data_IF_875706800954
#
_entry.id   IF_875706800954
#
_cell.length_a   1.000
_cell.length_b   1.000
_cell.length_c   1.000
_cell.angle_alpha   90.00
_cell.angle_beta   90.00
_cell.angle_gamma   90.00
#
_symmetry.space_group_name_H-M   'P 1'
#
loop_
_entity.id
_entity.type
_entity.pdbx_description
1 polymer ?
#
# COMPACT_ATOMS: atom_id res chain seq x y z
N UNK A 1 -13.71 -21.64 -6.65
CA UNK A 1 -12.32 -21.11 -5.92
C UNK A 1 -12.03 -19.97 -5.71
N UNK A 2 -11.76 -18.82 -6.99
CA UNK A 2 -11.99 -18.02 -6.99
C UNK A 2 -13.08 -16.73 -5.63
N UNK A 3 -14.23 -16.95 -6.49
CA UNK A 3 -15.78 -16.18 -5.69
C UNK A 3 -15.32 -16.45 -4.36
N UNK A 4 -14.95 -17.60 -3.43
CA UNK A 4 -15.32 -17.89 -2.60
C UNK A 4 -13.58 -16.88 -1.60
N UNK A 5 -12.40 -17.16 -2.44
CA UNK A 5 -11.65 -16.22 -1.73
C UNK A 5 -11.92 -14.24 -1.66
N UNK A 6 -12.32 -13.97 -2.55
CA UNK A 6 -12.58 -12.78 -2.98
C UNK A 6 -13.91 -12.67 -1.80
N UNK A 7 -14.66 -13.71 -1.57
CA UNK A 7 -16.04 -13.11 -0.18
C UNK A 7 -15.07 -13.57 1.01
N UNK A 8 -13.89 -13.87 1.40
CA UNK A 8 -13.08 -13.76 2.44
C UNK A 8 -12.23 -12.57 2.85
N UNK A 9 -11.79 -11.61 1.51
CA UNK A 9 -11.52 -10.32 1.61
C UNK A 9 -12.58 -9.42 1.84
N UNK A 10 -14.05 -9.82 1.97
CA UNK A 10 -15.02 -8.70 1.99
C UNK A 10 -15.39 -8.01 0.56
N UNK A 11 -14.67 -8.77 -0.42
CA UNK A 11 -15.46 -7.73 -1.78
C UNK A 11 -16.91 -9.00 -1.95
N UNK A 12 -17.95 -8.37 -1.77
CA UNK A 12 -19.10 -9.06 -2.57
C UNK A 12 -19.34 -9.58 -3.64
N UNK A 13 -19.51 -10.98 -3.90
CA UNK A 13 -19.75 -11.43 -4.84
C UNK A 13 -20.36 -11.18 -6.08
N UNK A 14 -21.32 -9.92 -5.60
CA UNK A 14 -21.80 -9.50 -6.61
C UNK A 14 -21.14 -8.12 -7.33
N UNK A 15 -20.14 -7.50 -7.01
CA UNK A 15 -19.56 -6.37 -7.75
C UNK A 15 -18.92 -6.45 -8.47
N UNK A 16 -18.55 -7.54 -9.52
CA UNK A 16 -18.04 -7.89 -10.39
C UNK A 16 -17.45 -9.00 -11.32
N UNK A 17 -18.51 -9.54 -11.96
CA UNK A 17 -17.49 -10.88 -12.46
C UNK A 17 -16.40 -10.31 -12.99
N UNK A 18 -15.26 -10.85 -12.17
CA UNK A 18 -13.84 -10.53 -12.07
C UNK A 18 -13.62 -11.66 -13.56
N UNK A 19 -13.23 -11.35 -14.84
CA UNK A 19 -12.76 -12.16 -15.49
C UNK A 19 -11.37 -11.89 -15.63
N UNK A 20 -10.78 -13.36 -15.38
CA UNK A 20 -9.22 -13.56 -15.22
C UNK A 20 -8.08 -13.24 -15.96
N UNK A 21 -8.45 -13.06 -16.96
CA UNK A 21 -8.01 -12.89 -18.26
C UNK A 21 -7.28 -11.02 -18.02
N UNK A 22 -8.29 -10.45 -17.97
CA UNK A 22 -8.16 -8.75 -18.08
C UNK A 22 -7.62 -8.72 -15.96
N UNK A 23 -7.95 -9.15 -15.16
CA UNK A 23 -7.07 -9.19 -14.22
C UNK A 23 -5.76 -9.56 -14.27
N UNK A 24 -5.50 -10.69 -14.75
CA UNK A 24 -4.07 -11.16 -15.19
C UNK A 24 -3.22 -10.37 -16.11
N UNK A 25 -3.70 -9.56 -16.83
CA UNK A 25 -3.25 -8.61 -17.62
C UNK A 25 -2.89 -6.65 -16.68
N UNK A 26 -3.95 -6.83 -16.27
CA UNK A 26 -4.04 -5.55 -15.40
C UNK A 26 -2.70 -5.79 -14.25
N UNK A 27 -2.52 -7.22 -13.71
CA UNK A 27 -1.49 -7.09 -12.21
C UNK A 27 -0.43 -7.01 -13.02
N UNK A 28 0.21 -7.79 -14.41
CA UNK A 28 1.19 -7.92 -15.41
C UNK A 28 1.44 -6.62 -15.82
N UNK A 29 1.10 -5.71 -15.86
CA UNK A 29 1.30 -4.31 -16.19
C UNK A 29 1.51 -3.28 -14.58
N UNK A 30 0.76 -3.53 -13.73
CA UNK A 30 1.26 -2.71 -12.75
C UNK A 30 2.44 -3.08 -11.59
N UNK A 31 2.62 -4.51 -12.06
CA UNK A 31 3.59 -5.25 -11.46
C UNK A 31 4.57 -5.98 -12.37
N UNK A 32 5.57 -5.00 -12.68
CA UNK A 32 6.55 -5.61 -13.78
C UNK A 32 7.56 -6.75 -13.13
N UNK A 33 7.30 -7.17 -11.88
CA UNK A 33 8.45 -7.97 -11.58
C UNK A 33 7.64 -9.68 -11.25
N UNK A 34 6.27 -9.69 -11.85
CA UNK A 34 5.23 -10.76 -11.76
C UNK A 34 5.50 -10.64 -13.14
N UNK A 35 5.82 -12.40 -13.71
CA UNK A 35 5.37 -13.25 -14.84
C UNK A 35 4.23 -14.22 -14.68
N UNK A 36 3.92 -14.67 -15.97
CA UNK A 36 3.05 -15.62 -16.13
C UNK A 36 4.01 -16.81 -16.54
N UNK A 37 3.44 -17.88 -15.78
CA UNK A 37 4.11 -19.24 -16.42
C UNK A 37 3.08 -20.30 -16.60
N UNK A 38 2.98 -20.60 -17.90
CA UNK A 38 1.77 -21.35 -18.06
C UNK A 38 2.00 -23.23 -17.82
N UNK A 39 1.08 -23.49 -16.92
CA UNK A 39 0.89 -24.88 -16.04
C UNK A 39 -0.34 -25.72 -17.00
N UNK A 40 0.10 -26.34 -17.57
CA UNK A 40 -0.97 -26.85 -18.61
C UNK A 40 -2.28 -26.37 -19.10
N UNK A 41 -3.34 -26.45 -18.13
CA UNK A 41 -4.71 -25.64 -18.64
C UNK A 41 -4.54 -24.66 -17.82
N UNK A 42 -3.70 -24.16 -16.71
CA UNK A 42 -3.78 -22.71 -15.97
C UNK A 42 -2.78 -22.40 -15.98
N UNK A 43 -3.04 -20.84 -16.10
CA UNK A 43 -2.26 -20.13 -15.88
C UNK A 43 -1.29 -19.16 -15.07
N UNK A 44 -0.49 -19.46 -14.10
CA UNK A 44 0.34 -19.47 -12.37
C UNK A 44 0.81 -18.09 -12.94
N UNK A 45 0.86 -17.05 -11.60
CA UNK A 45 1.80 -15.93 -11.58
C UNK A 45 2.68 -16.01 -10.50
N UNK A 46 3.82 -16.12 -10.83
CA UNK A 46 5.21 -16.11 -10.47
C UNK A 46 6.44 -14.71 -10.39
N UNK A 47 6.72 -13.99 -9.20
CA UNK A 47 7.82 -13.01 -8.86
C UNK A 47 9.16 -13.79 -9.98
N UNK A 48 9.47 -13.11 -10.81
CA UNK A 48 10.75 -13.10 -11.42
C UNK A 48 11.52 -13.04 -10.45
N UNK A 49 11.75 -13.00 -9.61
CA UNK A 49 13.03 -12.79 -8.27
C UNK A 49 12.71 -13.53 -7.18
N UNK A 50 12.96 -14.03 -6.25
CA UNK A 50 12.86 -14.58 -5.24
C UNK A 50 11.45 -13.98 -4.09
N UNK A 51 10.51 -14.33 -3.69
CA UNK A 51 9.07 -13.23 -3.24
C UNK A 51 9.84 -12.60 -2.07
N UNK A 52 10.99 -12.80 -1.17
CA UNK A 52 11.34 -12.33 0.17
C UNK A 52 11.81 -10.71 -0.04
N UNK A 53 12.79 -10.93 -1.76
CA UNK A 53 13.47 -9.40 -2.01
C UNK A 53 12.06 -8.51 -2.16
N UNK A 54 11.01 -9.37 -3.07
CA UNK A 54 9.81 -8.37 -3.57
C UNK A 54 9.43 -7.87 -2.44
N UNK A 55 8.67 -8.71 -1.84
CA UNK A 55 7.88 -8.46 -0.58
C UNK A 55 8.53 -7.28 0.29
N UNK A 56 9.96 -7.62 0.71
CA UNK A 56 10.65 -6.82 1.59
C UNK A 56 10.78 -4.98 0.94
N UNK A 57 10.80 -5.45 -0.50
CA UNK A 57 10.71 -3.44 -1.33
C UNK A 57 8.90 -3.22 -0.97
N UNK A 58 7.82 -3.90 -1.14
CA UNK A 58 6.43 -3.60 -1.26
C UNK A 58 6.44 -2.88 0.37
N UNK A 59 6.68 -3.83 1.61
CA UNK A 59 6.58 -3.65 2.78
C UNK A 59 7.06 -2.73 2.77
N UNK A 60 8.20 -1.86 2.34
CA UNK A 60 9.03 -0.55 2.49
C UNK A 60 8.07 0.29 1.57
N UNK A 61 7.04 0.32 0.59
CA UNK A 61 6.54 0.89 0.02
C UNK A 61 5.52 1.68 0.91
N UNK A 62 4.65 0.43 1.61
CA UNK A 62 3.64 0.51 2.09
C UNK A 62 4.22 1.28 3.42
N UNK A 63 4.92 1.60 4.13
CA UNK A 63 5.79 2.09 4.84
C UNK A 63 5.42 3.67 4.80
N UNK A 64 6.54 3.28 3.49
CA UNK A 64 7.02 5.16 2.81
C UNK A 64 5.19 5.70 3.06
N UNK A 65 4.40 4.91 2.35
CA UNK A 65 3.20 6.06 2.06
C UNK A 65 2.22 6.01 3.11
N UNK A 66 2.35 5.07 4.26
CA UNK A 66 1.88 5.49 5.42
C UNK A 66 2.24 6.77 6.46
N UNK A 67 3.58 7.11 5.96
CA UNK A 67 4.68 8.24 6.94
C UNK A 67 4.25 9.17 6.18
N UNK A 68 3.85 9.08 4.20
CA UNK A 68 3.57 10.41 3.94
C UNK A 68 2.72 11.06 4.03
N UNK A 69 1.32 10.01 4.19
CA UNK A 69 -0.82 10.37 4.88
C UNK A 69 -0.24 10.71 6.29
N UNK A 70 0.99 10.24 7.34
CA UNK A 70 0.81 11.01 8.69
C UNK A 70 1.45 12.38 8.64
N UNK A 71 2.83 12.50 7.97
CA UNK A 71 3.16 14.34 7.41
C UNK A 71 2.27 15.06 6.73
N UNK A 72 1.66 14.74 6.01
CA UNK A 72 0.69 15.36 5.62
C UNK A 72 -0.49 15.58 6.45
N UNK A 73 -0.71 14.92 7.22
CA UNK A 73 -1.91 15.20 8.22
C UNK A 73 -1.19 16.53 9.42
N UNK A 74 -0.31 15.84 9.76
CA UNK A 74 0.85 16.83 10.84
C UNK A 74 0.56 18.25 9.88
N UNK A 75 1.07 18.29 8.80
CA UNK A 75 1.11 19.49 8.45
C UNK A 75 0.11 20.26 7.83
N UNK A 76 -1.03 19.62 7.64
CA UNK A 76 -1.92 20.26 7.57
C UNK A 76 -2.83 20.91 9.37
N UNK A 77 -2.29 19.78 10.52
CA UNK A 77 -2.74 20.38 11.63
C UNK A 77 -1.89 21.48 12.25
N UNK A 78 -0.96 21.91 11.70
CA UNK A 78 0.29 22.70 12.03
C UNK A 78 0.18 24.18 10.82
N UNK A 79 -0.34 23.72 9.60
CA UNK A 79 -0.80 25.06 8.98
C UNK A 79 -2.25 25.82 9.82
N UNK A 80 -2.98 25.02 9.76
CA UNK A 80 -4.59 25.20 10.60
C UNK A 80 -4.54 25.68 12.03
N UNK A 81 -3.19 25.66 13.02
CA UNK A 81 -2.96 26.10 14.18
C UNK A 81 -2.43 27.09 13.90
N UNK A 82 -3.35 28.20 14.74
CA UNK A 82 -2.79 29.62 14.87
C UNK A 82 -1.91 29.72 15.92
N UNK A 83 -0.51 29.31 15.86
CA UNK A 83 0.67 29.60 16.58
C UNK A 83 1.15 30.89 17.50
N UNK A 84 0.05 31.42 18.30
CA UNK A 84 1.00 32.75 19.14
C UNK A 84 2.27 32.51 19.86
N UNK A 85 3.28 32.88 19.64
CA UNK A 85 4.68 32.91 20.37
C UNK A 85 4.49 34.27 20.86
N UNK A 86 4.44 34.14 22.09
CA UNK A 86 4.48 35.23 23.07
C UNK A 86 6.10 36.13 23.32
N UNK A 87 7.05 35.71 22.58
CA UNK A 87 7.98 35.33 22.98
C UNK A 87 8.63 35.16 24.06
N UNK A 88 7.82 34.05 25.05
CA UNK A 88 8.66 33.50 26.21
C UNK A 88 8.58 32.42 25.90
N UNK A 89 10.01 31.89 26.51
CA UNK A 89 10.09 30.01 27.10
C UNK A 89 9.52 30.43 28.33
N UNK A 90 8.75 29.60 28.69
CA UNK A 90 8.54 29.14 30.35
C UNK A 90 9.88 28.92 30.80
N UNK A 91 10.42 29.64 32.06
CA UNK A 91 11.87 29.24 33.10
C UNK A 91 12.13 27.48 33.01
N UNK A 92 11.50 26.64 33.27
CA UNK A 92 11.21 25.15 33.29
C UNK A 92 11.46 24.31 31.83
N UNK A 93 11.88 25.43 30.83
CA UNK A 93 11.75 24.79 29.15
C UNK A 93 13.08 25.00 29.13
N UNK A 94 14.17 25.11 29.80
CA UNK A 94 15.48 25.19 29.40
C UNK A 94 16.26 24.40 30.98
N UNK A 95 16.49 23.32 29.96
CA UNK A 95 17.60 22.75 31.29
C UNK A 95 18.99 23.59 30.56
N UNK A 96 19.21 23.13 31.89
CA UNK A 96 20.84 24.12 32.10
C UNK A 96 21.84 22.73 32.29
#
# INVERSE_FOLDING_TARGET
MFKQRLEQYGVSPFMSTVHSTRLKDRLLAEIPEIETHESGRDTVLTFKKDIGPVSSKAFKLSDAIVLSKAASILRRLMLGHETSFDGRFKEDCIER
#
